data_IF_253053752901
#
_entry.id   IF_253053752901
#
_cell.length_a   1.000
_cell.length_b   1.000
_cell.length_c   1.000
_cell.angle_alpha   90.00
_cell.angle_beta   90.00
_cell.angle_gamma   90.00
#
_symmetry.space_group_name_H-M   'P 1'
#
loop_
_entity.id
_entity.type
_entity.pdbx_description
1 polymer ?
#
# COMPACT_ATOMS: atom_id res chain seq x y z
N UNK A 1 10.73 19.25 -27.91
CA UNK A 1 11.14 18.03 -26.99
C UNK A 1 10.92 18.59 -25.71
N UNK A 2 10.67 19.83 -25.05
CA UNK A 2 10.69 20.09 -23.08
C UNK A 2 9.37 19.93 -22.90
N UNK A 3 8.27 19.47 -23.71
CA UNK A 3 7.06 19.70 -22.79
C UNK A 3 6.69 18.52 -21.68
N UNK A 4 7.10 16.77 -22.15
CA UNK A 4 7.08 15.80 -21.55
C UNK A 4 7.55 15.92 -20.01
N UNK A 5 8.70 16.26 -19.72
CA UNK A 5 9.31 16.44 -18.57
C UNK A 5 8.60 16.88 -17.33
N UNK A 6 7.69 18.18 -17.93
CA UNK A 6 7.15 18.73 -16.72
C UNK A 6 5.64 18.38 -16.11
N UNK A 7 5.28 17.06 -16.88
CA UNK A 7 4.01 16.43 -16.57
C UNK A 7 4.19 15.75 -15.26
N UNK A 8 5.65 15.34 -14.56
CA UNK A 8 5.63 14.36 -13.79
C UNK A 8 6.53 15.38 -12.51
N UNK A 9 6.29 14.57 -11.32
CA UNK A 9 6.81 15.51 -10.07
C UNK A 9 8.76 15.48 -10.24
N UNK A 10 8.90 14.33 -10.92
CA UNK A 10 10.65 14.33 -10.76
C UNK A 10 11.14 15.24 -11.82
N UNK A 11 10.40 15.26 -12.45
CA UNK A 11 10.91 15.89 -13.74
C UNK A 11 10.67 18.22 -13.61
N UNK A 12 9.51 18.25 -12.36
CA UNK A 12 9.57 19.06 -11.91
C UNK A 12 10.54 19.73 -11.01
N UNK A 13 10.96 18.73 -10.35
CA UNK A 13 12.38 18.20 -9.40
C UNK A 13 13.47 18.88 -9.97
N UNK A 14 13.82 18.40 -11.38
CA UNK A 14 14.76 18.25 -11.76
C UNK A 14 14.96 19.78 -12.67
N UNK A 15 13.54 20.49 -12.95
CA UNK A 15 14.21 21.89 -13.09
C UNK A 15 14.28 22.73 -12.15
N UNK A 16 13.65 22.60 -11.17
CA UNK A 16 14.19 23.49 -10.03
C UNK A 16 15.54 23.20 -9.21
N UNK A 17 15.68 21.92 -9.85
CA UNK A 17 17.66 22.23 -9.71
C UNK A 17 18.14 22.88 -10.19
N UNK A 18 17.96 22.80 -11.87
CA UNK A 18 18.40 23.30 -13.08
C UNK A 18 18.36 24.54 -13.00
N UNK A 19 17.14 25.50 -12.56
CA UNK A 19 16.82 26.93 -12.37
C UNK A 19 17.72 27.78 -11.65
N UNK A 20 18.20 28.96 -12.55
CA UNK A 20 19.56 30.12 -11.88
C UNK A 20 18.60 30.98 -11.07
N UNK A 21 17.14 30.52 -11.04
CA UNK A 21 16.18 31.52 -9.63
C UNK A 21 16.04 31.16 -8.41
N UNK A 22 16.41 29.59 -7.96
CA UNK A 22 16.01 29.09 -7.05
C UNK A 22 17.04 29.09 -5.62
N UNK A 23 17.09 29.05 -4.30
CA UNK A 23 17.96 29.31 -3.31
C UNK A 23 18.27 28.19 -3.50
N UNK A 24 19.85 28.01 -2.79
CA UNK A 24 20.23 26.91 -2.49
C UNK A 24 19.94 25.73 -2.11
N UNK A 25 19.51 25.94 -0.48
CA UNK A 25 18.72 25.27 0.12
C UNK A 25 17.38 24.15 -0.83
N UNK A 26 16.86 25.10 -1.42
CA UNK A 26 15.46 24.28 -2.19
C UNK A 26 15.87 23.70 -2.93
N UNK A 27 16.92 23.81 -4.06
CA UNK A 27 18.01 22.60 -4.70
C UNK A 27 18.55 21.66 -4.38
N UNK A 28 19.01 21.53 -3.21
CA UNK A 28 19.11 20.69 -2.09
C UNK A 28 18.08 19.96 -1.38
N UNK A 29 17.16 20.21 -1.25
CA UNK A 29 16.19 19.68 -0.37
C UNK A 29 15.33 18.87 -1.90
N UNK A 30 15.05 19.62 -3.40
CA UNK A 30 15.07 18.93 -4.42
C UNK A 30 15.70 17.73 -5.18
N UNK A 31 17.35 18.21 -4.62
CA UNK A 31 18.04 16.80 -4.79
C UNK A 31 17.58 15.85 -4.19
N UNK A 32 17.51 15.64 -2.91
CA UNK A 32 17.11 14.80 -1.71
C UNK A 32 15.77 14.12 -2.16
N UNK A 33 15.00 14.49 -2.66
CA UNK A 33 13.49 14.35 -3.15
C UNK A 33 13.66 13.04 -3.77
N UNK A 34 14.59 13.81 -5.43
CA UNK A 34 14.71 12.99 -6.46
C UNK A 34 15.58 12.02 -6.16
N UNK A 35 16.64 11.99 -5.15
CA UNK A 35 17.03 10.60 -5.14
C UNK A 35 16.95 9.77 -4.25
N UNK A 36 15.88 10.39 -3.39
CA UNK A 36 14.64 9.20 -2.94
C UNK A 36 13.47 8.40 -3.63
N UNK A 37 12.94 9.58 -4.81
CA UNK A 37 12.14 8.98 -5.53
C UNK A 37 12.98 7.76 -7.03
N UNK A 38 14.06 7.88 -6.72
CA UNK A 38 15.02 7.60 -7.84
C UNK A 38 15.10 6.13 -6.99
N UNK A 39 15.75 6.36 -5.58
CA UNK A 39 15.89 5.24 -5.05
C UNK A 39 14.71 3.68 -4.69
N UNK A 40 13.44 4.84 -4.72
CA UNK A 40 12.24 3.81 -4.67
C UNK A 40 11.66 3.23 -6.44
N UNK A 41 12.13 4.15 -7.11
CA UNK A 41 11.89 3.64 -8.61
C UNK A 41 12.73 2.26 -8.92
N UNK A 42 14.46 1.97 -8.28
CA UNK A 42 14.93 1.20 -8.10
C UNK A 42 14.74 0.27 -7.67
N UNK A 43 14.05 -0.05 -6.66
CA UNK A 43 13.78 -0.89 -5.80
C UNK A 43 12.37 -1.45 -6.19
N UNK A 44 11.50 -1.03 -7.06
CA UNK A 44 10.84 -1.37 -7.65
C UNK A 44 10.98 -2.34 -8.78
N UNK A 45 12.10 -2.47 -9.19
CA UNK A 45 12.58 -2.49 -10.68
C UNK A 45 13.53 -3.75 -10.59
N UNK A 46 13.52 -4.37 -8.91
CA UNK A 46 14.38 -4.86 -8.57
C UNK A 46 14.04 -6.89 -9.30
N UNK A 47 12.53 -6.94 -9.87
CA UNK A 47 12.77 -8.34 -10.26
C UNK A 47 11.56 -8.06 -11.24
N UNK A 48 12.00 -7.84 -12.49
CA UNK A 48 11.17 -7.52 -13.93
C UNK A 48 10.57 -9.23 -14.60
N UNK A 49 11.19 -10.16 -14.04
CA UNK A 49 10.32 -11.50 -14.18
C UNK A 49 9.87 -11.95 -12.76
N UNK A 50 9.35 -11.47 -11.96
CA UNK A 50 8.27 -11.88 -11.01
C UNK A 50 6.64 -11.67 -12.09
N UNK A 51 5.86 -12.48 -11.36
CA UNK A 51 4.17 -12.18 -11.81
C UNK A 51 3.73 -10.97 -11.42
N UNK A 52 4.15 -10.67 -10.08
CA UNK A 52 3.71 -9.62 -8.78
C UNK A 52 5.04 -8.80 -8.99
N UNK A 53 4.33 -7.57 -8.16
CA UNK A 53 4.80 -6.40 -8.31
C UNK A 53 4.50 -6.24 -6.47
N UNK A 54 5.56 -5.75 -5.58
CA UNK A 54 5.29 -5.56 -4.08
C UNK A 54 5.79 -4.27 -3.99
N UNK A 55 5.17 -3.45 -2.82
CA UNK A 55 4.80 -1.46 -3.30
C UNK A 55 4.73 -1.64 -1.52
N UNK A 56 5.54 -1.28 -0.63
CA UNK A 56 5.38 -0.90 0.81
C UNK A 56 5.23 0.78 0.49
N UNK A 57 4.28 1.81 0.97
CA UNK A 57 4.02 2.86 0.95
C UNK A 57 3.59 3.12 2.12
N UNK A 58 4.46 4.17 2.95
CA UNK A 58 4.14 5.14 4.10
C UNK A 58 2.89 6.43 4.06
N UNK A 59 2.60 6.43 4.40
CA UNK A 59 0.96 7.39 4.53
C UNK A 59 1.37 8.47 5.31
N UNK A 60 1.67 9.59 5.66
CA UNK A 60 1.80 10.59 6.35
C UNK A 60 0.40 11.07 6.79
N UNK A 61 0.07 10.28 7.50
CA UNK A 61 -1.37 10.18 8.57
C UNK A 61 -0.83 11.22 10.22
N UNK A 62 -1.58 12.32 9.72
CA UNK A 62 -0.76 13.20 10.86
C UNK A 62 -1.68 12.28 12.56
N UNK A 63 -0.97 11.15 13.23
CA UNK A 63 -1.08 11.26 14.47
C UNK A 63 -1.41 12.48 15.27
N UNK A 64 -1.47 12.47 16.83
CA UNK A 64 -1.64 13.52 17.75
C UNK A 64 -0.13 13.49 18.39
N UNK A 65 0.84 12.48 18.08
CA UNK A 65 2.38 12.36 18.58
C UNK A 65 3.05 12.98 17.25
N UNK A 66 2.64 13.24 16.20
CA UNK A 66 3.31 13.35 14.95
C UNK A 66 3.92 12.39 14.18
N UNK A 67 3.85 11.03 14.69
CA UNK A 67 4.48 9.76 14.27
C UNK A 67 3.58 9.50 12.91
N UNK A 68 4.58 9.09 11.71
CA UNK A 68 3.83 7.84 10.78
C UNK A 68 2.79 6.97 11.24
N UNK A 69 1.33 6.90 11.16
CA UNK A 69 0.95 5.87 11.44
C UNK A 69 -0.26 5.11 10.97
N UNK A 70 0.38 4.97 9.55
CA UNK A 70 0.16 4.19 8.67
C UNK A 70 1.00 3.63 7.03
N UNK A 71 0.99 2.33 7.47
CA UNK A 71 1.58 1.67 6.31
C UNK A 71 0.88 1.21 5.67
N UNK A 72 1.15 1.04 3.72
CA UNK A 72 0.06 0.46 2.95
C UNK A 72 0.98 -0.73 2.45
N UNK A 73 0.75 -1.64 2.27
CA UNK A 73 1.52 -2.78 1.24
C UNK A 73 0.77 -3.06 0.46
N UNK A 74 1.00 -3.00 -1.13
CA UNK A 74 0.39 -3.52 -2.12
C UNK A 74 0.82 -4.17 -3.11
N UNK A 75 0.27 -5.62 -2.96
CA UNK A 75 0.67 -6.55 -3.83
C UNK A 75 -0.27 -6.86 -5.08
N UNK A 76 0.29 -6.55 -6.56
CA UNK A 76 -0.12 -6.84 -7.52
C UNK A 76 0.47 -7.19 -8.81
N UNK A 77 -0.77 -7.86 -9.88
CA UNK A 77 0.11 -8.32 -10.96
C UNK A 77 0.31 -7.55 -11.99
N UNK A 78 1.65 -7.50 -12.23
CA UNK A 78 2.82 -7.02 -12.86
C UNK A 78 1.47 -7.37 -14.59
N UNK A 79 1.34 -5.61 -14.88
CA UNK A 79 1.23 -5.59 -16.35
C UNK A 79 1.93 -5.82 -17.50
N UNK A 80 1.81 -5.61 -18.58
CA UNK A 80 2.61 -5.81 -20.06
C UNK A 80 3.72 -4.61 -19.80
N UNK A 81 3.50 -3.23 -19.10
CA UNK A 81 4.72 -2.29 -18.96
C UNK A 81 4.85 -2.20 -17.48
N UNK A 82 4.88 -3.07 -17.28
CA UNK A 82 5.28 -3.18 -15.06
C UNK A 82 4.44 -2.14 -14.42
N UNK A 83 3.11 -1.67 -15.17
CA UNK A 83 2.02 -1.14 -14.19
C UNK A 83 1.47 -2.24 -13.31
N UNK A 84 1.02 -1.54 -11.77
CA UNK A 84 0.01 -2.14 -11.11
C UNK A 84 -0.70 -2.41 -11.67
N UNK A 85 -1.68 -3.67 -12.08
CA UNK A 85 -2.99 -4.19 -11.88
C UNK A 85 -4.20 -3.85 -10.60
N UNK A 86 -4.67 -2.64 -10.89
CA UNK A 86 -5.43 -1.82 -10.22
C UNK A 86 -7.17 -3.14 -9.74
N UNK A 87 -7.34 -3.95 -11.04
CA UNK A 87 -8.63 -4.68 -11.20
C UNK A 87 -7.75 -5.42 -10.40
N UNK A 88 -7.01 -6.27 -10.31
CA UNK A 88 -6.17 -7.23 -9.04
C UNK A 88 -5.40 -6.98 -8.62
N UNK A 89 -5.23 -6.13 -7.40
CA UNK A 89 -3.75 -6.02 -6.36
C UNK A 89 -5.17 -6.94 -4.84
N UNK A 90 -3.80 -6.87 -4.06
CA UNK A 90 -4.30 -7.10 -2.68
C UNK A 90 -3.53 -5.74 -2.42
N UNK A 91 -4.23 -5.16 -1.17
CA UNK A 91 -3.89 -3.95 -0.26
C UNK A 91 -3.82 -4.67 1.18
N UNK A 92 -2.33 -4.04 1.93
CA UNK A 92 -3.01 -4.51 3.48
C UNK A 92 -2.59 -3.17 3.94
N UNK A 93 -3.62 -2.67 4.86
CA UNK A 93 -3.37 -1.56 5.94
C UNK A 93 -2.92 -1.77 7.51
N UNK A 94 -1.73 -1.47 7.71
CA UNK A 94 -1.45 -1.27 9.02
C UNK A 94 -1.41 -0.15 9.65
N UNK A 95 -2.80 0.18 10.37
CA UNK A 95 -3.22 1.55 10.60
C UNK A 95 -2.89 1.58 12.78
N UNK A 96 -2.54 2.43 12.95
CA UNK A 96 -2.41 2.78 14.53
C UNK A 96 -3.40 4.04 14.59
N UNK A 97 -4.12 3.75 15.41
CA UNK A 97 -5.17 5.35 15.27
C UNK A 97 -5.64 5.25 16.76
N UNK A 98 -5.58 6.78 17.18
CA UNK A 98 -5.99 6.37 18.69
C UNK A 98 -7.20 6.08 18.99
N UNK A 99 -8.16 6.42 18.28
CA UNK A 99 -9.65 6.07 18.66
C UNK A 99 -9.58 4.28 18.70
N UNK A 100 -9.75 4.16 17.22
CA UNK A 100 -10.02 2.81 17.21
C UNK A 100 -8.84 1.85 17.65
N UNK A 101 -7.87 2.09 17.95
CA UNK A 101 -5.83 1.44 18.21
C UNK A 101 -6.01 0.90 16.78
N UNK A 102 -5.03 -0.60 17.33
CA UNK A 102 -4.49 -1.25 16.02
C UNK A 102 -5.69 -2.14 15.09
N UNK A 103 -5.90 -1.26 13.69
CA UNK A 103 -6.55 -1.58 13.06
C UNK A 103 -5.60 -2.32 11.58
N UNK A 104 -5.77 -3.67 11.49
CA UNK A 104 -5.22 -4.05 9.97
C UNK A 104 -6.16 -4.19 9.09
N UNK A 105 -6.07 -3.73 8.13
CA UNK A 105 -7.01 -3.53 6.76
C UNK A 105 -6.78 -4.71 5.86
N UNK A 106 -7.24 -5.71 5.28
CA UNK A 106 -7.16 -6.33 4.25
C UNK A 106 -8.37 -6.57 3.41
N UNK A 107 -7.32 -5.83 1.92
CA UNK A 107 -8.17 -5.55 0.87
C UNK A 107 -7.89 -6.70 -0.04
N UNK A 108 -8.84 -7.08 -0.30
CA UNK A 108 -8.56 -8.19 -1.82
C UNK A 108 -9.52 -7.89 -2.92
N UNK A 109 -8.39 -7.39 -4.22
CA UNK A 109 -9.28 -7.05 -5.18
C UNK A 109 -9.15 -7.69 -6.22
N UNK A 110 -10.45 -8.13 -7.22
CA UNK A 110 -10.32 -9.34 -8.32
C UNK A 110 -11.42 -8.65 -9.11
N UNK A 111 -11.12 -8.31 -10.37
CA UNK A 111 -11.70 -7.80 -11.28
C UNK A 111 -12.45 -6.58 -10.94
N UNK A 112 -12.02 -5.58 -9.67
CA UNK A 112 -13.06 -4.75 -9.31
C UNK A 112 -13.42 -5.08 -8.29
N UNK A 113 -14.12 -6.34 -8.00
CA UNK A 113 -14.77 -6.79 -7.01
C UNK A 113 -13.88 -6.55 -5.59
N UNK A 114 -14.26 -6.00 -4.44
CA UNK A 114 -13.75 -5.93 -3.37
C UNK A 114 -14.03 -6.90 -2.32
N UNK A 115 -12.87 -7.69 -1.35
CA UNK A 115 -13.29 -8.11 -0.09
C UNK A 115 -12.60 -7.74 0.36
N UNK A 116 -13.20 -6.75 2.09
CA UNK A 116 -13.05 -6.20 2.65
C UNK A 116 -12.75 -7.22 3.87
N UNK A 117 -11.12 -7.57 5.20
CA UNK A 117 -11.15 -8.07 5.84
C UNK A 117 -10.79 -6.95 6.78
N UNK A 118 -11.17 -7.05 8.05
CA UNK A 118 -10.77 -5.95 9.42
C UNK A 118 -10.60 -6.99 10.74
N UNK A 119 -9.34 -5.96 10.72
CA UNK A 119 -8.83 -6.87 12.17
C UNK A 119 -8.87 -5.91 13.27
N UNK A 120 -8.93 -6.26 14.24
CA UNK A 120 -9.15 -5.35 15.43
C UNK A 120 -8.78 -6.15 16.75
N UNK A 121 -8.91 -5.94 17.71
CA UNK A 121 -8.44 -6.44 19.16
C UNK A 121 -10.12 -6.26 20.25
N UNK A 122 -10.18 -4.85 19.85
CA UNK A 122 -11.57 -4.51 20.80
C UNK A 122 -12.75 -4.92 19.81
N UNK A 123 -13.81 -5.80 20.47
CA UNK A 123 -15.10 -6.03 20.39
C UNK A 123 -16.11 -4.58 19.73
N UNK A 124 -15.70 -3.29 20.17
CA UNK A 124 -16.46 -2.58 19.93
C UNK A 124 -16.00 -1.98 18.54
N UNK A 125 -14.65 -1.83 18.36
CA UNK A 125 -14.62 -1.37 16.50
C UNK A 125 -14.76 -2.00 15.76
N UNK A 126 -15.01 -3.49 16.23
CA UNK A 126 -15.48 -4.59 15.02
C UNK A 126 -17.23 -4.51 14.76
N UNK A 127 -17.42 -4.61 15.79
CA UNK A 127 -19.19 -3.75 15.70
C UNK A 127 -19.42 -2.17 15.30
N UNK A 128 -18.77 -1.30 15.18
CA UNK A 128 -19.18 -0.23 14.75
C UNK A 128 -18.23 0.02 12.90
N UNK A 129 -17.07 -1.03 12.67
CA UNK A 129 -17.24 -1.51 11.27
C UNK A 129 -18.08 -2.57 10.42
N UNK A 130 -18.71 -3.06 11.21
CA UNK A 130 -19.68 -3.68 10.53
C UNK A 130 -20.68 -3.17 10.44
N UNK A 131 -21.24 -2.33 11.26
CA UNK A 131 -22.45 -1.48 11.13
C UNK A 131 -21.79 -0.25 9.76
N UNK A 132 -20.68 0.14 9.49
CA UNK A 132 -20.53 0.73 8.45
C UNK A 132 -21.07 0.06 6.91
N UNK A 133 -21.17 -0.93 6.69
CA UNK A 133 -20.95 -2.34 5.70
C UNK A 133 -21.58 -0.62 4.78
N UNK A 134 -22.41 -0.63 4.82
CA UNK A 134 -23.40 0.53 3.54
C UNK A 134 -22.23 1.10 3.28
N UNK A 135 -22.06 2.70 4.11
CA UNK A 135 -20.96 3.49 3.89
C UNK A 135 -20.00 3.04 3.30
N UNK A 136 -19.31 1.82 3.55
CA UNK A 136 -17.94 0.97 2.90
C UNK A 136 -18.25 0.57 1.84
N UNK A 137 -19.55 0.03 1.39
CA UNK A 137 -19.80 -0.11 -0.12
C UNK A 137 -20.42 0.61 -1.00
N UNK A 138 -20.94 2.09 -0.81
CA UNK A 138 -21.19 2.83 -1.74
C UNK A 138 -19.74 3.89 -2.03
N UNK A 139 -18.90 3.88 -0.91
CA UNK A 139 -17.26 4.33 -1.11
C UNK A 139 -16.71 3.73 -2.22
N UNK A 140 -17.06 2.36 -2.19
CA UNK A 140 -16.21 1.29 -3.34
C UNK A 140 -16.84 1.10 -4.54
N UNK A 141 -17.80 1.77 -4.62
CA UNK A 141 -18.94 1.73 -5.70
C UNK A 141 -18.54 3.36 -6.57
N UNK A 142 -18.03 4.24 -5.31
CA UNK A 142 -17.94 6.13 -5.89
C UNK A 142 -16.70 5.91 -6.40
N UNK A 143 -15.66 4.83 -6.55
CA UNK A 143 -14.52 4.80 -7.00
C UNK A 143 -14.45 4.07 -7.85
N UNK A 144 -15.33 3.15 -8.51
CA UNK A 144 -16.04 2.27 -9.73
C UNK A 144 -15.49 0.60 -8.94
N UNK A 145 -15.39 0.39 -7.77
CA UNK A 145 -15.03 -0.90 -7.48
C UNK A 145 -16.68 -1.62 -6.92
N UNK A 146 -16.94 -3.02 -6.87
CA UNK A 146 -18.05 -3.21 -5.93
C UNK A 146 -17.53 -4.37 -4.53
N UNK A 147 -18.18 -3.80 -3.51
CA UNK A 147 -18.04 -4.71 -2.63
C UNK A 147 -18.74 -6.01 -2.46
N UNK A 148 -18.37 -6.87 -2.36
CA UNK A 148 -18.55 -8.37 -2.06
C UNK A 148 -18.61 -9.20 -0.54
N UNK A 149 -17.82 -8.66 0.15
CA UNK A 149 -17.80 -8.75 1.02
C UNK A 149 -17.06 -7.99 2.65
N UNK A 150 -17.62 -7.66 3.48
CA UNK A 150 -17.13 -7.48 4.35
C UNK A 150 -16.75 -8.35 5.78
N UNK A 151 -15.54 -8.43 6.46
CA UNK A 151 -15.41 -9.28 7.26
C UNK A 151 -15.07 -8.98 8.65
N UNK A 152 -15.42 -8.94 10.16
CA UNK A 152 -14.39 -8.01 11.22
C UNK A 152 -14.01 -9.64 11.98
N UNK A 153 -12.43 -9.43 11.95
CA UNK A 153 -11.98 -10.68 13.10
C UNK A 153 -10.94 -9.59 13.80
N UNK A 154 -10.55 -10.56 15.28
CA UNK A 154 -9.91 -10.03 15.75
C UNK A 154 -8.13 -10.10 15.17
N UNK A 155 -7.04 -9.35 15.44
CA UNK A 155 -5.78 -9.19 14.90
C UNK A 155 -5.19 -10.72 15.02
N UNK A 156 -4.78 -11.30 13.89
CA UNK A 156 -4.10 -12.35 14.00
C UNK A 156 -2.69 -13.14 14.76
N UNK A 157 -3.27 -13.93 15.97
CA UNK A 157 -2.08 -13.93 16.55
C UNK A 157 -0.75 -13.98 16.49
N UNK A 158 0.45 -13.13 16.17
CA UNK A 158 2.14 -13.64 15.70
C UNK A 158 2.19 -14.26 16.77
N UNK A 159 3.41 -15.03 16.53
CA UNK A 159 4.30 -16.30 17.00
C UNK A 159 5.54 -15.04 16.98
N UNK A 160 5.78 -14.69 18.00
CA UNK A 160 7.18 -13.36 17.98
C UNK A 160 8.14 -14.27 17.94
N UNK A 161 8.96 -14.20 16.94
CA UNK A 161 10.21 -14.08 16.85
C UNK A 161 11.01 -12.30 17.09
N UNK A 162 11.31 -12.13 18.36
CA UNK A 162 12.13 -11.06 18.48
C UNK A 162 13.00 -10.48 17.28
N UNK A 163 13.10 -9.61 16.98
CA UNK A 163 14.21 -8.29 16.73
C UNK A 163 13.52 -7.69 15.16
N UNK A 164 14.92 -6.43 15.12
CA UNK A 164 14.80 -6.02 13.95
C UNK A 164 14.18 -6.24 12.29
N UNK A 165 14.01 -7.37 12.26
CA UNK A 165 13.85 -8.03 10.86
C UNK A 165 12.03 -8.10 11.16
N UNK A 166 11.46 -7.40 12.07
CA UNK A 166 10.16 -7.60 11.85
C UNK A 166 9.18 -6.76 11.28
N UNK A 167 9.32 -6.22 10.62
CA UNK A 167 8.65 -5.49 8.84
C UNK A 167 8.51 -6.42 7.89
N UNK A 168 9.36 -7.09 7.68
CA UNK A 168 9.56 -8.21 6.10
C UNK A 168 8.83 -9.65 7.47
N UNK A 169 9.00 -9.72 8.19
CA UNK A 169 8.71 -11.06 8.88
C UNK A 169 7.09 -11.05 8.99
N UNK A 170 6.59 -9.51 9.35
CA UNK A 170 5.39 -9.23 9.31
C UNK A 170 5.01 -9.05 7.96
N UNK A 171 5.70 -9.19 6.89
CA UNK A 171 4.85 -9.19 5.54
C UNK A 171 5.29 -10.61 4.87
N UNK A 172 6.01 -11.58 5.56
CA UNK A 172 5.99 -12.93 4.90
C UNK A 172 4.68 -14.07 5.56
N UNK A 173 4.84 -13.53 6.60
CA UNK A 173 3.45 -14.46 7.40
C UNK A 173 1.87 -13.81 6.45
N UNK A 174 1.89 -12.88 6.16
CA UNK A 174 0.50 -12.71 5.91
C UNK A 174 0.51 -12.87 4.33
N UNK A 175 1.45 -13.09 3.70
CA UNK A 175 1.34 -13.57 1.88
C UNK A 175 0.59 -15.57 2.73
N UNK A 176 0.06 -15.49 1.83
CA UNK A 176 -0.31 -17.29 2.01
C UNK A 176 0.41 -18.04 1.41
N UNK A 177 0.47 -19.16 1.43
CA UNK A 177 1.14 -20.13 0.61
C UNK A 177 1.51 -20.26 -0.50
N UNK A 178 2.75 -20.00 -1.18
CA UNK A 178 2.65 -20.17 -2.59
C UNK A 178 1.67 -21.64 -3.26
N UNK A 179 1.20 -20.76 -4.47
CA UNK A 179 0.01 -22.07 -4.88
C UNK A 179 0.90 -23.55 -5.02
N UNK A 180 0.87 -24.54 -4.73
CA UNK A 180 1.16 -25.90 -4.54
C UNK A 180 0.48 -26.63 -5.98
N UNK A 181 1.49 -26.50 -7.19
CA UNK A 181 0.22 -26.93 -8.12
C UNK A 181 -1.01 -28.21 -8.51
N UNK A 182 -1.68 -27.59 -8.39
CA UNK A 182 -2.93 -28.65 -8.61
C UNK A 182 -2.36 -29.53 -9.80
N UNK A 183 -1.99 -30.87 -10.04
CA UNK A 183 -2.43 -32.29 -11.14
C UNK A 183 -3.59 -32.01 -11.52
N UNK A 184 -3.30 -31.45 -12.53
CA UNK A 184 -4.92 -31.79 -13.58
C UNK A 184 -4.05 -33.05 -13.94
N UNK A 185 -5.45 -33.91 -13.88
CA UNK A 185 -5.24 -35.32 -14.47
C UNK A 185 -6.17 -35.39 -15.66
N UNK A 186 -5.89 -35.45 -17.60
CA UNK A 186 -6.32 -35.42 -18.06
C UNK A 186 -7.28 -36.81 -18.52
#
# INVERSE_FOLDING_TARGET
MAEAAADTLKGVLLQVMGSSDAPPAVKDAAGQIVAQLTGQQLLLNTDRTAPFAQVTLFLPMRGPDGEETASVHIQSRRGRKGELDAANCRLWFDLDMKQLGQTLVDVQVVDRIVSLKLHNNDPWVLELLEGRREEMAAAAESIGYQLSSLRTEPLPEMKTASGSAAVAAKLAEYTPDSYKGVDYRI
#
